data_IF_969088246201
#
_entry.id   IF_969088246201
#
_cell.length_a   1.000
_cell.length_b   1.000
_cell.length_c   1.000
_cell.angle_alpha   90.00
_cell.angle_beta   90.00
_cell.angle_gamma   90.00
#
_symmetry.space_group_name_H-M   'P 1'
#
loop_
_entity.id
_entity.type
_entity.pdbx_description
1 polymer ?
#
# COMPACT_ATOMS: atom_id res chain seq x y z
N UNK A 1 2.24 11.43 11.86
CA UNK A 1 1.78 9.49 12.80
C UNK A 1 1.40 9.04 11.38
N UNK A 2 1.85 7.68 11.54
CA UNK A 2 1.31 6.74 10.39
C UNK A 2 0.60 5.49 10.74
N UNK A 3 -0.61 5.33 10.29
CA UNK A 3 -1.23 4.01 11.20
C UNK A 3 -0.99 2.72 9.65
N UNK A 4 -1.01 2.03 10.40
CA UNK A 4 -1.32 0.41 8.77
C UNK A 4 -3.10 0.15 9.64
N UNK A 5 -3.56 -0.15 8.51
CA UNK A 5 -5.20 -0.66 8.82
C UNK A 5 -4.91 -1.81 7.85
N UNK A 6 -4.91 -3.07 7.92
CA UNK A 6 -5.15 -4.54 7.64
C UNK A 6 -5.74 -4.86 6.87
N UNK A 7 -6.30 -4.80 5.67
CA UNK A 7 -7.55 -5.22 5.47
C UNK A 7 -7.31 -6.80 4.64
N UNK A 8 -8.66 -7.68 4.47
CA UNK A 8 -8.73 -9.13 4.00
C UNK A 8 -7.78 -8.72 2.66
N UNK A 9 -7.80 -9.89 1.96
CA UNK A 9 -6.76 -10.31 0.98
C UNK A 9 -5.36 -11.36 1.07
N UNK A 10 -5.06 -10.79 2.58
CA UNK A 10 -3.66 -11.57 2.96
C UNK A 10 -4.63 -13.13 3.74
N UNK A 11 -3.70 -14.35 4.11
CA UNK A 11 -4.60 -15.53 4.67
C UNK A 11 -3.89 -15.51 6.10
N UNK A 12 -2.96 -14.70 6.41
CA UNK A 12 -2.20 -14.70 7.62
C UNK A 12 -2.56 -13.85 8.76
N UNK A 13 -3.07 -13.93 10.19
CA UNK A 13 -3.11 -12.89 11.16
C UNK A 13 -2.09 -11.70 11.13
N UNK A 14 -2.44 -10.64 11.29
CA UNK A 14 -1.95 -9.25 11.44
C UNK A 14 -0.53 -9.26 12.46
N UNK A 15 -0.90 -10.01 13.24
CA UNK A 15 0.23 -10.44 14.73
C UNK A 15 1.26 -10.87 13.79
N UNK A 16 1.39 -12.16 13.08
CA UNK A 16 2.46 -12.62 12.36
C UNK A 16 3.50 -11.82 11.26
N UNK A 17 3.00 -10.63 11.07
CA UNK A 17 4.02 -9.61 10.44
C UNK A 17 5.03 -9.31 11.22
N UNK A 18 6.16 -9.72 11.15
CA UNK A 18 7.53 -9.05 11.54
C UNK A 18 7.70 -7.32 11.39
N UNK A 19 7.77 -7.62 10.17
CA UNK A 19 7.58 -6.00 9.89
C UNK A 19 6.99 -4.72 10.42
N UNK A 20 5.49 -5.37 10.93
CA UNK A 20 4.74 -4.36 11.15
C UNK A 20 5.15 -4.34 13.10
N UNK A 21 5.55 -5.10 13.60
CA UNK A 21 5.70 -5.17 14.66
C UNK A 21 7.16 -4.86 15.19
N UNK A 22 8.20 -4.59 14.08
CA UNK A 22 9.49 -3.84 13.89
C UNK A 22 9.18 -2.06 13.78
N UNK A 23 8.50 -1.99 13.00
CA UNK A 23 8.25 -1.09 12.63
C UNK A 23 7.28 0.15 13.77
N UNK A 24 6.35 -0.38 14.49
CA UNK A 24 6.12 0.09 15.69
C UNK A 24 6.70 -0.12 16.68
N UNK A 25 7.73 -1.02 17.10
CA UNK A 25 8.59 -0.75 18.32
C UNK A 25 9.56 0.46 17.86
N UNK A 26 9.65 0.74 16.82
CA UNK A 26 10.87 1.35 16.26
C UNK A 26 10.14 3.01 16.17
N UNK A 27 8.46 3.24 16.38
CA UNK A 27 7.72 4.60 16.48
C UNK A 27 8.03 4.97 15.08
N UNK A 28 7.96 4.34 13.93
CA UNK A 28 7.65 4.86 12.93
C UNK A 28 6.23 4.32 12.17
N UNK A 29 5.87 3.40 13.11
CA UNK A 29 3.95 2.90 12.65
C UNK A 29 3.52 3.35 14.38
N UNK A 30 2.67 4.22 14.20
CA UNK A 30 1.74 5.02 15.65
C UNK A 30 0.51 3.80 15.88
N UNK A 31 0.14 2.44 14.99
CA UNK A 31 -0.71 1.81 15.21
C UNK A 31 -1.15 0.93 14.38
N UNK A 32 -1.77 -0.39 14.68
CA UNK A 32 -2.10 -1.08 13.61
C UNK A 32 -3.38 -1.64 13.57
N UNK A 33 -4.27 -1.26 12.75
CA UNK A 33 -5.70 -1.93 13.06
C UNK A 33 -6.33 -3.01 12.26
N UNK A 34 -6.72 -4.21 12.22
CA UNK A 34 -7.19 -4.95 11.14
C UNK A 34 -8.72 -4.42 11.07
N UNK A 35 -9.32 -4.78 9.51
CA UNK A 35 -10.37 -4.79 9.35
C UNK A 35 -11.25 -5.18 8.75
N UNK A 36 -12.45 -5.73 8.73
CA UNK A 36 -13.25 -6.86 8.63
C UNK A 36 -12.77 -8.32 8.46
N UNK A 37 -12.80 -9.61 7.86
CA UNK A 37 -12.42 -10.33 8.04
C UNK A 37 -10.65 -10.79 8.76
N UNK A 38 -9.96 -9.25 8.76
CA UNK A 38 -9.01 -9.80 8.86
C UNK A 38 -8.75 -9.47 10.84
N UNK A 39 -7.91 -10.60 11.56
CA UNK A 39 -7.98 -10.33 12.56
C UNK A 39 -6.29 -10.64 13.61
N UNK A 40 -6.29 -9.89 14.26
CA UNK A 40 -4.91 -10.01 14.97
C UNK A 40 -3.63 -8.83 14.98
N UNK A 41 -4.38 -7.41 14.64
CA UNK A 41 -4.27 -6.16 15.20
C UNK A 41 -3.89 -6.04 16.52
N UNK A 42 -3.76 -4.12 16.39
CA UNK A 42 -3.51 -4.21 18.06
C UNK A 42 -5.44 -3.45 18.21
N UNK A 43 -5.88 -3.34 17.47
CA UNK A 43 -7.36 -2.51 17.29
C UNK A 43 -7.99 -3.53 16.17
N UNK A 44 -9.34 -4.18 16.17
CA UNK A 44 -10.00 -4.70 15.31
C UNK A 44 -11.70 -3.88 14.88
N UNK A 45 -11.31 -3.72 13.61
CA UNK A 45 -12.64 -2.76 13.28
C UNK A 45 -13.93 -3.48 12.13
N UNK A 46 -14.98 -3.73 12.62
CA UNK A 46 -15.83 -4.17 11.57
C UNK A 46 -15.58 -4.16 10.20
N UNK A 47 -15.33 -2.57 9.63
CA UNK A 47 -15.12 -2.56 8.57
C UNK A 47 -13.93 -1.53 7.93
N UNK A 48 -13.41 -1.36 7.37
CA UNK A 48 -12.36 -0.85 6.42
C UNK A 48 -12.65 0.80 7.08
N UNK A 49 -13.81 1.14 6.43
CA UNK A 49 -14.73 2.48 6.51
C UNK A 49 -14.06 2.64 8.24
N UNK A 50 -14.71 2.23 9.04
CA UNK A 50 -14.85 2.51 10.25
C UNK A 50 -12.98 2.47 10.91
N UNK A 51 -11.94 1.72 10.17
CA UNK A 51 -10.84 1.28 11.04
C UNK A 51 -10.11 2.73 10.36
N UNK A 52 -10.49 3.36 9.35
CA UNK A 52 -9.53 4.49 8.39
C UNK A 52 -10.47 5.50 9.43
N UNK A 53 -11.65 6.30 8.95
CA UNK A 53 -12.23 7.17 10.19
C UNK A 53 -11.96 6.76 11.65
N UNK A 54 -11.64 5.31 12.87
CA UNK A 54 -11.05 5.58 14.11
C UNK A 54 -9.65 5.77 13.94
N UNK A 55 -8.90 5.47 12.90
CA UNK A 55 -7.12 5.83 12.94
C UNK A 55 -7.10 7.57 12.62
N UNK A 56 -7.77 7.98 12.00
CA UNK A 56 -7.95 9.46 11.63
C UNK A 56 -8.29 10.41 12.65
N UNK A 57 -9.54 9.98 13.44
CA UNK A 57 -10.38 11.22 14.28
C UNK A 57 -10.09 10.69 15.62
N UNK A 58 -10.12 9.46 16.13
CA UNK A 58 -9.60 9.04 17.11
C UNK A 58 -8.19 8.71 17.72
N UNK A 59 -7.72 7.97 16.79
CA UNK A 59 -6.34 7.58 16.92
C UNK A 59 -5.13 8.83 17.09
N UNK A 60 -5.62 10.01 15.95
CA UNK A 60 -4.54 11.25 15.53
C UNK A 60 -3.66 10.61 14.45
N UNK A 61 -3.92 9.88 13.76
CA UNK A 61 -3.21 9.61 12.24
C UNK A 61 -3.46 10.53 11.45
N UNK A 62 -2.01 10.85 11.06
CA UNK A 62 -2.10 12.12 10.06
C UNK A 62 -2.22 11.60 9.14
N UNK A 63 -1.93 10.13 8.43
CA UNK A 63 -1.60 9.45 7.46
C UNK A 63 -1.86 8.20 7.40
N UNK A 64 -2.49 7.14 6.69
CA UNK A 64 -2.87 5.86 6.89
C UNK A 64 -2.29 4.61 5.61
N UNK A 65 -1.33 3.85 6.05
CA UNK A 65 -0.95 3.00 4.84
C UNK A 65 -2.53 1.88 4.94
N UNK A 66 -3.08 1.46 3.96
CA UNK A 66 -4.38 0.58 3.79
C UNK A 66 -3.75 -0.37 2.73
N UNK A 67 -4.09 -2.05 3.28
CA UNK A 67 -4.01 -2.73 2.37
C UNK A 67 -3.80 -4.06 3.25
N UNK A 68 -3.74 -5.28 2.23
CA UNK A 68 -3.91 -6.64 3.13
C UNK A 68 -2.85 -7.52 3.73
N UNK A 69 -2.79 -8.09 4.82
CA UNK A 69 -1.86 -8.91 5.43
C UNK A 69 -0.99 -9.68 4.62
N UNK A 70 -0.11 -10.09 5.06
CA UNK A 70 0.72 -11.47 4.46
C UNK A 70 0.30 -12.55 4.24
N UNK A 71 0.46 -13.44 2.94
CA UNK A 71 -0.37 -14.69 2.34
C UNK A 71 -1.38 -14.08 1.51
N UNK A 72 -0.78 -13.36 0.57
CA UNK A 72 -1.79 -13.10 -0.31
C UNK A 72 -1.96 -14.07 -1.34
N UNK A 73 -3.22 -14.99 -1.99
CA UNK A 73 -3.55 -15.49 -2.30
C UNK A 73 -3.52 -14.71 -4.15
N UNK A 74 -3.47 -16.57 -4.72
CA UNK A 74 -4.11 -15.65 -6.66
C UNK A 74 -4.48 -16.98 -7.04
N UNK A 75 -5.26 -16.90 -8.12
CA UNK A 75 -6.01 -18.20 -8.83
C UNK A 75 -4.86 -17.93 -10.17
N UNK A 76 -4.38 -17.02 -10.81
CA UNK A 76 -3.49 -16.31 -11.93
C UNK A 76 -4.89 -15.39 -12.68
N UNK A 77 -5.88 -15.44 -12.45
CA UNK A 77 -6.76 -14.68 -13.17
C UNK A 77 -6.80 -13.20 -12.92
N UNK A 78 -7.26 -12.46 -14.11
CA UNK A 78 -7.12 -10.53 -13.94
C UNK A 78 -7.82 -10.48 -12.45
N UNK A 79 -8.58 -10.84 -11.82
CA UNK A 79 -9.54 -10.84 -10.89
C UNK A 79 -9.26 -11.25 -9.57
N UNK A 80 -8.79 -12.66 -9.88
CA UNK A 80 -9.09 -13.57 -8.84
C UNK A 80 -7.30 -13.43 -7.95
N UNK A 81 -7.15 -12.24 -7.30
CA UNK A 81 -5.86 -12.30 -6.61
C UNK A 81 -5.97 -11.01 -5.24
N UNK A 82 -5.48 -11.45 -4.26
CA UNK A 82 -5.60 -10.65 -3.35
C UNK A 82 -5.97 -9.41 -2.74
N UNK A 83 -4.68 -8.77 -3.62
CA UNK A 83 -4.44 -7.79 -4.10
C UNK A 83 -5.03 -6.62 -4.71
N UNK A 84 -6.07 -7.07 -5.36
CA UNK A 84 -7.57 -6.74 -5.84
C UNK A 84 -8.43 -5.93 -4.41
N UNK A 85 -7.84 -6.61 -3.58
CA UNK A 85 -7.92 -5.73 -2.16
C UNK A 85 -8.08 -3.80 -2.03
N UNK A 86 -6.67 -3.87 -2.65
CA UNK A 86 -6.54 -1.98 -3.15
C UNK A 86 -7.65 -1.42 -3.63
N UNK A 87 -8.57 -2.41 -4.66
CA UNK A 87 -9.59 -1.29 -5.13
C UNK A 87 -10.99 -1.05 -4.16
N UNK A 88 -10.86 -1.89 -3.32
CA UNK A 88 -12.04 -1.58 -2.40
C UNK A 88 -11.95 -0.57 -1.10
N UNK A 89 -10.33 -0.49 -0.81
CA UNK A 89 -9.91 0.31 -0.01
C UNK A 89 -9.77 1.49 -0.72
N UNK A 90 -9.19 1.37 -1.82
CA UNK A 90 -9.08 3.11 -2.34
C UNK A 90 -10.71 4.01 -2.65
N UNK A 91 -11.51 3.04 -2.82
CA UNK A 91 -12.94 3.18 -2.96
C UNK A 91 -13.32 3.85 -1.59
N UNK A 92 -13.06 3.02 -0.58
CA UNK A 92 -13.13 3.43 1.18
C UNK A 92 -12.92 4.95 0.93
N UNK A 93 -11.49 5.22 0.99
CA UNK A 93 -10.98 6.04 1.28
C UNK A 93 -11.25 7.45 0.41
N UNK A 94 -11.70 7.19 -0.69
CA UNK A 94 -12.43 8.30 -1.42
C UNK A 94 -13.80 8.55 -1.03
N UNK A 95 -14.36 7.96 -0.51
CA UNK A 95 -15.52 7.70 -0.36
C UNK A 95 -16.12 8.65 1.07
N UNK A 96 -14.73 8.54 1.86
CA UNK A 96 -14.63 9.36 3.12
C UNK A 96 -13.85 10.52 2.72
N UNK A 97 -13.46 11.17 1.25
CA UNK A 97 -12.88 12.26 1.09
C UNK A 97 -11.74 12.39 1.18
N UNK A 98 -10.89 10.86 1.15
CA UNK A 98 -9.45 11.43 2.13
C UNK A 98 -8.82 11.62 0.20
N UNK A 99 -7.57 12.21 0.53
CA UNK A 99 -7.01 12.20 -0.42
C UNK A 99 -6.23 10.72 -0.27
N UNK A 100 -6.00 10.17 -1.77
CA UNK A 100 -5.39 9.05 -1.67
C UNK A 100 -4.38 8.80 -3.10
N UNK A 101 -3.63 8.16 -2.38
CA UNK A 101 -2.18 7.42 -2.83
C UNK A 101 -2.45 6.04 -3.40
N UNK A 102 -2.40 5.39 -4.29
CA UNK A 102 -2.70 3.82 -4.98
C UNK A 102 -1.32 3.92 -4.94
N UNK A 103 -0.37 3.09 -4.28
CA UNK A 103 1.24 2.06 -4.61
C UNK A 103 0.74 1.43 -5.56
N UNK A 104 2.02 1.77 -6.61
CA UNK A 104 1.81 0.70 -7.36
C UNK A 104 2.69 -0.58 -7.67
N UNK A 105 1.92 -1.46 -7.83
CA UNK A 105 3.06 -2.64 -7.77
C UNK A 105 3.83 -3.08 -9.14
N UNK A 106 5.06 -2.57 -8.31
CA UNK A 106 6.31 -2.46 -9.92
C UNK A 106 6.79 -3.24 -10.05
N UNK A 107 7.61 -4.03 -10.75
CA UNK A 107 8.69 -5.40 -11.00
C UNK A 107 9.41 -5.12 -12.03
N UNK A 108 10.91 -5.57 -12.00
CA UNK A 108 12.05 -5.31 -13.09
C UNK A 108 12.37 -7.09 -13.09
N UNK A 109 12.40 -8.06 -12.10
CA UNK A 109 12.61 -9.26 -11.99
C UNK A 109 11.68 -10.33 -12.19
N UNK A 110 10.39 -9.73 -12.12
CA UNK A 110 9.45 -11.04 -12.39
C UNK A 110 9.33 -11.69 -13.87
N UNK A 111 9.68 -13.03 -14.19
CA UNK A 111 9.48 -13.54 -15.26
C UNK A 111 8.23 -13.14 -16.09
N UNK A 112 7.69 -13.21 -15.43
CA UNK A 112 5.95 -12.95 -16.24
C UNK A 112 5.60 -11.10 -16.95
N UNK A 113 6.21 -11.33 -18.08
CA UNK A 113 5.94 -10.17 -18.94
C UNK A 113 4.82 -9.14 -18.72
N UNK A 114 3.77 -9.74 -18.39
CA UNK A 114 2.62 -8.98 -17.43
C UNK A 114 2.63 -8.49 -15.95
N UNK A 115 3.58 -9.05 -15.55
CA UNK A 115 4.03 -8.12 -14.09
C UNK A 115 5.57 -7.13 -14.44
N UNK A 116 5.86 -7.08 -15.75
CA UNK A 116 7.31 -6.24 -15.75
C UNK A 116 6.96 -4.72 -15.65
N UNK A 117 7.69 -3.99 -15.14
CA UNK A 117 7.52 -2.60 -14.96
C UNK A 117 5.98 -2.22 -14.58
N UNK A 118 4.91 -1.83 -14.83
CA UNK A 118 3.55 -1.67 -14.18
C UNK A 118 2.83 -2.93 -14.16
N UNK A 119 3.21 -3.27 -13.13
CA UNK A 119 2.13 -4.46 -13.16
C UNK A 119 0.62 -4.88 -13.57
N UNK A 120 0.26 -5.59 -14.28
CA UNK A 120 -1.19 -6.08 -14.49
C UNK A 120 -2.46 -5.79 -12.98
N UNK A 121 -2.12 -6.33 -11.90
CA UNK A 121 -2.80 -6.09 -10.73
C UNK A 121 -2.76 -4.57 -10.58
N UNK A 122 -2.14 -4.00 -11.05
CA UNK A 122 -2.15 -2.47 -10.32
C UNK A 122 -2.86 -2.04 -11.60
N UNK A 123 -2.41 -2.10 -12.97
CA UNK A 123 -3.37 -1.65 -14.10
C UNK A 123 -5.11 -1.80 -13.81
N UNK A 124 -5.40 -3.35 -13.78
CA UNK A 124 -6.69 -3.95 -13.42
C UNK A 124 -7.36 -3.14 -12.18
N UNK A 125 -6.60 -2.53 -11.13
CA UNK A 125 -7.13 -1.58 -9.87
C UNK A 125 -7.55 -0.20 -10.44
N UNK A 126 -6.69 0.39 -11.14
CA UNK A 126 -6.94 1.89 -11.92
C UNK A 126 -7.60 1.32 -12.75
N UNK A 127 -8.13 0.73 -13.35
CA UNK A 127 -9.14 0.80 -14.66
C UNK A 127 -10.83 0.38 -14.19
N UNK A 128 -10.87 -0.46 -12.37
CA UNK A 128 -11.72 -0.17 -12.01
C UNK A 128 -11.91 0.75 -11.15
N UNK A 129 -11.28 1.41 -10.85
CA UNK A 129 -11.71 2.80 -10.20
C UNK A 129 -12.74 3.57 -10.89
N UNK A 130 -13.62 3.95 -9.82
CA UNK A 130 -14.66 5.34 -10.19
C UNK A 130 -14.47 6.76 -10.34
N UNK A 131 -13.39 6.86 -9.47
CA UNK A 131 -12.71 8.09 -9.15
C UNK A 131 -11.47 8.09 -9.22
N UNK A 132 -10.10 9.27 -9.82
CA UNK A 132 -9.61 9.29 -9.89
C UNK A 132 -8.36 9.26 -8.55
N UNK A 133 -7.46 9.13 -8.81
CA UNK A 133 -6.46 8.35 -7.30
C UNK A 133 -4.90 9.12 -7.83
N UNK A 134 -4.01 9.55 -6.82
CA UNK A 134 -3.11 10.29 -7.22
C UNK A 134 -1.94 8.56 -7.37
N UNK A 135 -0.91 8.60 -8.32
CA UNK A 135 0.12 7.16 -8.45
C UNK A 135 1.43 7.58 -8.71
N UNK A 136 2.34 7.70 -7.41
CA UNK A 136 3.68 7.61 -7.62
C UNK A 136 4.28 6.67 -8.17
N UNK A 137 5.43 7.15 -9.35
CA UNK A 137 6.15 5.88 -9.87
C UNK A 137 7.99 6.90 -10.09
N UNK A 138 8.57 5.39 -9.89
CA UNK A 138 9.82 5.84 -9.85
C UNK A 138 10.84 6.75 -11.34
N UNK A 139 11.59 7.27 -11.31
CA UNK A 139 11.95 8.24 -12.34
C UNK A 139 12.54 6.89 -13.42
N UNK A 140 12.20 7.15 -14.72
CA UNK A 140 12.13 6.49 -16.01
C UNK A 140 11.77 5.44 -15.93
N UNK A 141 10.49 5.37 -15.23
CA UNK A 141 9.88 4.33 -15.53
C UNK A 141 8.67 4.98 -16.28
N UNK A 142 7.54 4.17 -17.23
CA UNK A 142 6.32 4.43 -17.80
C UNK A 142 5.46 4.27 -16.84
N UNK A 143 4.56 5.41 -16.57
CA UNK A 143 2.94 5.92 -16.08
C UNK A 143 2.15 5.03 -16.91
N UNK A 144 1.13 4.73 -16.43
CA UNK A 144 -0.20 4.24 -16.98
C UNK A 144 -0.56 5.82 -17.98
N UNK A 145 -1.80 5.18 -18.90
CA UNK A 145 -2.66 6.24 -19.28
C UNK A 145 -3.96 6.37 -18.17
N UNK A 146 -4.43 7.35 -18.70
CA UNK A 146 -6.36 7.62 -18.61
C UNK A 146 -6.14 8.84 -17.47
N UNK A 147 -7.38 8.75 -16.48
CA UNK A 147 -7.76 9.62 -15.73
C UNK A 147 -6.93 10.22 -14.08
N UNK A 148 -5.92 9.23 -14.09
CA UNK A 148 -5.20 9.13 -12.89
C UNK A 148 -3.90 10.48 -12.70
N UNK A 149 -3.75 10.67 -11.54
CA UNK A 149 -2.33 12.04 -11.70
C UNK A 149 -1.33 10.96 -11.18
N UNK A 150 -0.63 11.22 -12.45
CA UNK A 150 0.95 10.41 -12.13
C UNK A 150 1.70 11.10 -11.92
N UNK A 151 2.70 10.98 -10.85
CA UNK A 151 3.46 11.43 -10.65
C UNK A 151 4.94 10.91 -10.56
N UNK A 152 6.06 11.64 -11.36
CA UNK A 152 7.44 11.04 -11.66
C UNK A 152 8.28 11.55 -9.72
N UNK A 153 9.00 11.05 -9.70
CA UNK A 153 9.85 10.54 -8.42
C UNK A 153 11.45 9.61 -8.29
N UNK A 154 12.35 10.46 -7.95
CA UNK A 154 13.33 9.91 -7.73
C UNK A 154 13.35 9.29 -6.11
N UNK A 155 13.62 7.84 -6.56
CA UNK A 155 13.53 6.62 -5.52
C UNK A 155 15.11 6.63 -4.53
N UNK A 156 15.22 7.52 -3.14
CA UNK A 156 16.55 6.58 -2.40
C UNK A 156 16.89 5.76 -2.16
N UNK A 157 16.44 4.78 -2.73
CA UNK A 157 17.05 3.12 -2.29
C UNK A 157 18.54 3.49 -1.59
N UNK A 158 19.41 4.62 -1.61
CA UNK A 158 20.62 4.32 -0.72
C UNK A 158 20.02 4.56 0.26
N UNK A 159 19.61 5.58 0.78
CA UNK A 159 18.84 6.10 2.18
C UNK A 159 17.94 5.36 2.78
N UNK A 160 16.98 4.03 1.85
CA UNK A 160 16.24 3.51 2.16
C UNK A 160 16.98 1.98 2.82
N UNK A 161 18.68 1.61 2.39
CA UNK A 161 19.69 1.08 2.49
C UNK A 161 19.73 1.62 3.83
N UNK A 162 20.48 2.45 4.05
CA UNK A 162 21.15 2.76 4.88
C UNK A 162 20.56 3.06 6.33
N UNK A 163 18.96 2.91 6.07
CA UNK A 163 18.05 3.55 7.31
C UNK A 163 17.85 1.81 7.86
N UNK A 164 18.43 0.98 7.56
CA UNK A 164 18.70 -0.97 7.91
C UNK A 164 17.03 -0.90 7.98
N UNK A 165 16.46 -0.77 6.82
CA UNK A 165 14.84 -0.81 6.60
C UNK A 165 14.71 -2.36 6.17
N UNK A 166 13.72 -3.24 6.13
CA UNK A 166 14.09 -4.59 5.17
C UNK A 166 14.06 -4.36 3.83
N UNK A 167 15.06 -5.21 3.71
CA UNK A 167 15.67 -5.13 1.94
C UNK A 167 14.87 -6.04 1.27
N UNK A 168 14.23 -7.06 2.08
CA UNK A 168 13.68 -8.24 1.72
C UNK A 168 12.35 -8.26 2.30
N UNK A 169 10.89 -8.49 1.29
CA UNK A 169 9.77 -8.41 1.87
C UNK A 169 9.30 -10.19 1.00
N UNK A 170 8.63 -10.84 1.72
CA UNK A 170 8.20 -12.20 1.09
C UNK A 170 8.65 -13.10 -0.07
N UNK A 171 10.17 -13.00 -0.06
CA UNK A 171 10.97 -13.23 -0.54
C UNK A 171 11.36 -13.45 -1.71
N UNK A 172 10.90 -10.82 -2.16
CA UNK A 172 11.61 -10.91 -3.09
C UNK A 172 12.75 -9.70 -2.54
N UNK A 173 13.26 -9.73 -3.71
CA UNK A 173 14.38 -8.94 -4.41
C UNK A 173 14.60 -8.09 -5.38
N UNK A 174 14.03 -7.55 -5.74
CA UNK A 174 13.33 -6.42 -6.59
C UNK A 174 13.18 -5.07 -6.36
N UNK A 175 14.60 -3.98 -7.01
CA UNK A 175 14.39 -2.76 -6.57
C UNK A 175 13.77 -1.84 -6.87
N UNK A 176 12.72 -2.43 -8.09
CA UNK A 176 12.08 -1.62 -8.55
C UNK A 176 10.51 -1.53 -7.69
N UNK A 177 10.29 -3.06 -7.08
CA UNK A 177 8.93 -2.84 -5.91
C UNK A 177 9.23 -1.84 -5.23
N UNK A 178 10.77 -1.81 -4.36
CA UNK A 178 10.50 -1.19 -3.37
C UNK A 178 10.56 0.80 -3.41
N UNK A 179 11.19 0.69 -4.74
CA UNK A 179 11.33 2.15 -5.47
C UNK A 179 10.16 2.67 -5.28
N UNK A 180 8.81 2.00 -6.36
CA UNK A 180 7.45 2.54 -5.97
C UNK A 180 6.65 2.77 -5.17
N UNK A 181 6.94 1.79 -4.15
CA UNK A 181 6.84 2.09 -2.25
C UNK A 181 7.57 3.13 -2.08
N UNK A 182 8.89 3.44 -2.03
CA UNK A 182 9.42 4.74 -1.18
C UNK A 182 8.86 5.93 -2.18
N UNK A 183 8.33 6.20 -3.23
CA UNK A 183 8.28 7.64 -3.73
C UNK A 183 6.95 7.58 -3.86
N UNK A 184 5.70 6.42 -3.36
CA UNK A 184 4.57 6.84 -3.13
C UNK A 184 4.01 7.12 -1.37
N UNK A 185 5.16 6.61 -0.77
CA UNK A 185 5.05 6.76 0.88
C UNK A 185 5.81 8.38 0.88
N UNK A 186 6.70 8.49 -0.09
CA UNK A 186 6.97 10.09 -0.04
C UNK A 186 6.07 11.28 -0.69
N UNK A 187 5.33 10.67 -1.59
CA UNK A 187 3.89 11.57 -1.93
C UNK A 187 3.42 11.38 -0.85
N UNK A 188 2.82 10.76 -0.13
CA UNK A 188 1.91 10.21 1.39
C UNK A 188 2.64 11.61 1.78
N UNK A 189 3.73 11.56 2.38
CA UNK A 189 4.37 12.21 3.71
C UNK A 189 4.18 13.61 3.25
N UNK A 190 4.63 14.59 1.73
CA UNK A 190 4.12 15.68 1.23
C UNK A 190 2.39 15.72 1.52
N UNK A 191 1.60 15.04 1.26
CA UNK A 191 0.15 15.53 1.68
C UNK A 191 -0.24 15.20 2.85
N UNK A 192 0.45 14.92 3.65
CA UNK A 192 -0.11 14.67 5.22
C UNK A 192 0.53 16.02 5.93
N UNK A 193 1.68 16.72 5.58
CA UNK A 193 1.97 17.84 5.89
C UNK A 193 1.53 19.24 5.26
N UNK A 194 0.21 19.65 4.34
CA UNK A 194 -0.15 20.49 4.19
C UNK A 194 -1.56 20.46 4.96
N UNK A 195 -1.86 19.76 6.16
CA UNK A 195 -2.73 19.71 6.55
C UNK A 195 -2.68 20.56 8.01
#
# INVERSE_FOLDING_TARGET
>A
RLGYVQTAGGALPGGHSRVVRELRRDGLLAGHVTAGPAFGGEGEAITTAGALDYGLSTLGWDAVAVGPGPGILGSGSALGHGGLVALDSAHTALALGCETVLVARMSSSDPRERHQGLSHHTRTVLELLLAPVTVAIPSGQQAGEGRHRWLERDADLDGYLAAGLPLRSMGREDPLFFAAALVSGGVLAEMSRGR
#
